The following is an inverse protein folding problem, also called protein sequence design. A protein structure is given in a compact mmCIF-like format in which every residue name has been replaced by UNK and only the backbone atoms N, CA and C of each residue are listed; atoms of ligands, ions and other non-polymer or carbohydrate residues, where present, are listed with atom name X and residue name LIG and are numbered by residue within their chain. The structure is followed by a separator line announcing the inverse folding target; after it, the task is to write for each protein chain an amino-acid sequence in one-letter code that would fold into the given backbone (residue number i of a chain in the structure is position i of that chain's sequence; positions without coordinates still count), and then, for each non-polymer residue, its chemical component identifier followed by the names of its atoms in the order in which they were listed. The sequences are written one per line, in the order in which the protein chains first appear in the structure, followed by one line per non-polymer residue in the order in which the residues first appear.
data_IF_242333446822
#
_entry.id   IF_242333446822
#
_cell.length_a   1.000
_cell.length_b   1.000
_cell.length_c   1.000
_cell.angle_alpha   90.00
_cell.angle_beta   90.00
_cell.angle_gamma   90.00
#
_symmetry.space_group_name_H-M   'P 1'
#
loop_
_entity.id
_entity.type
_entity.pdbx_description
1 polymer ?
#
# COMPACT_ATOMS: atom_id res chain seq x y z
N UNK A 1 -26.54 22.54 -20.93
CA UNK A 1 -27.45 20.87 -21.01
C UNK A 1 -26.57 19.92 -20.03
N UNK A 2 -26.89 20.00 -18.24
CA UNK A 2 -26.07 19.19 -17.43
C UNK A 2 -26.78 17.63 -17.67
N UNK A 3 -25.92 16.76 -17.85
CA UNK A 3 -26.49 15.39 -17.75
C UNK A 3 -25.51 14.90 -16.44
N UNK A 4 -26.43 15.08 -15.58
CA UNK A 4 -26.73 14.60 -14.43
C UNK A 4 -26.83 12.67 -14.70
N UNK A 5 -25.79 12.23 -14.43
CA UNK A 5 -25.86 10.43 -14.17
C UNK A 5 -26.12 10.18 -12.92
N UNK A 6 -27.08 10.24 -12.69
CA UNK A 6 -27.54 9.39 -11.25
C UNK A 6 -27.41 7.82 -11.67
N UNK A 7 -27.16 7.43 -10.56
CA UNK A 7 -26.37 5.86 -10.31
C UNK A 7 -27.80 5.21 -9.94
N UNK A 8 -28.17 4.94 -10.82
CA UNK A 8 -29.92 4.05 -10.33
C UNK A 8 -29.89 3.76 -9.35
N UNK A 9 -30.74 4.00 -8.24
CA UNK A 9 -31.58 3.62 -7.36
C UNK A 9 -32.67 2.24 -7.28
N UNK A 10 -31.79 1.29 -7.79
CA UNK A 10 -32.84 0.14 -8.10
C UNK A 10 -33.00 -0.18 -6.43
N UNK A 11 -34.16 -0.27 -5.73
CA UNK A 11 -34.23 -0.69 -4.67
C UNK A 11 -34.14 -2.17 -4.28
N UNK A 12 -33.67 -2.94 -5.03
CA UNK A 12 -32.97 -4.43 -4.83
C UNK A 12 -31.39 -4.51 -4.83
N UNK A 13 -30.58 -3.22 -5.07
CA UNK A 13 -29.13 -3.64 -5.06
C UNK A 13 -28.52 -3.56 -3.28
N UNK A 14 -27.75 -4.80 -3.52
CA UNK A 14 -27.36 -5.12 -2.47
C UNK A 14 -26.39 -4.02 -1.46
N UNK A 15 -25.67 -3.08 -2.48
CA UNK A 15 -24.66 -2.13 -2.46
C UNK A 15 -25.49 -1.00 -2.10
N UNK A 16 -26.52 -0.40 -2.77
CA UNK A 16 -27.20 0.47 -2.53
C UNK A 16 -28.05 0.50 -1.54
N UNK A 17 -28.54 -0.45 -0.48
CA UNK A 17 -29.33 -0.56 0.60
C UNK A 17 -28.26 -0.65 1.84
N UNK A 18 -27.38 -1.20 1.56
CA UNK A 18 -26.05 -0.80 2.76
C UNK A 18 -25.63 0.49 3.22
N UNK A 19 -25.03 1.20 1.79
CA UNK A 19 -25.58 2.69 1.40
C UNK A 19 -26.28 3.65 2.26
N UNK A 20 -27.45 3.54 2.21
CA UNK A 20 -28.77 3.90 2.47
C UNK A 20 -28.76 3.67 4.37
N UNK A 21 -28.44 2.37 4.62
CA UNK A 21 -28.25 1.78 5.87
C UNK A 21 -27.30 2.74 6.43
N UNK A 22 -25.98 2.75 6.19
CA UNK A 22 -25.11 3.85 6.41
C UNK A 22 -25.06 5.02 6.64
N UNK A 23 -26.42 5.89 5.83
CA UNK A 23 -26.48 7.21 6.02
C UNK A 23 -27.60 7.24 7.01
N UNK A 24 -28.99 6.34 7.04
CA UNK A 24 -29.60 6.05 8.19
C UNK A 24 -29.55 6.43 9.64
N UNK A 25 -27.99 5.40 9.95
CA UNK A 25 -27.70 4.82 10.78
C UNK A 25 -26.65 6.16 11.49
N UNK A 26 -26.24 6.92 10.48
CA UNK A 26 -25.35 8.25 10.64
C UNK A 26 -26.84 9.40 11.37
N UNK A 27 -28.11 9.65 10.77
CA UNK A 27 -28.86 10.23 11.63
C UNK A 27 -29.00 10.04 12.89
N UNK A 28 -29.36 8.69 13.19
CA UNK A 28 -30.31 8.35 14.78
C UNK A 28 -28.71 8.30 15.58
N UNK A 29 -27.58 8.13 15.20
CA UNK A 29 -26.57 7.99 16.42
C UNK A 29 -25.11 8.40 15.28
N UNK A 30 -24.16 9.59 15.87
CA UNK A 30 -23.53 10.03 15.01
C UNK A 30 -22.48 9.44 15.15
N UNK A 31 -22.30 8.70 14.67
CA UNK A 31 -21.15 7.51 14.32
C UNK A 31 -19.92 8.31 13.70
N UNK A 32 -18.71 8.46 14.63
CA UNK A 32 -17.57 9.34 14.66
C UNK A 32 -17.08 8.70 13.18
N UNK A 33 -17.06 10.06 12.13
CA UNK A 33 -16.68 9.97 10.72
C UNK A 33 -15.28 8.99 10.39
N UNK A 34 -14.68 9.13 12.00
CA UNK A 34 -13.13 8.56 11.83
C UNK A 34 -13.26 7.21 12.02
N UNK A 35 -14.27 6.66 12.39
CA UNK A 35 -14.31 5.01 13.18
C UNK A 35 -14.54 4.26 11.75
N UNK A 36 -15.68 5.02 10.96
CA UNK A 36 -16.17 4.68 9.63
C UNK A 36 -15.12 4.22 8.85
N UNK A 37 -13.88 5.02 8.50
CA UNK A 37 -12.96 4.98 7.62
C UNK A 37 -12.28 4.06 8.29
N UNK A 38 -11.92 4.27 9.41
CA UNK A 38 -11.01 2.95 10.08
C UNK A 38 -11.31 1.31 10.04
N UNK A 39 -12.85 1.72 9.97
CA UNK A 39 -13.45 0.37 10.13
C UNK A 39 -13.12 0.14 8.24
N UNK A 40 -13.60 0.57 7.03
CA UNK A 40 -13.70 0.30 5.93
C UNK A 40 -12.45 0.54 5.81
N UNK A 41 -11.06 0.83 6.10
CA UNK A 41 -9.91 0.68 5.70
C UNK A 41 -9.07 -0.77 6.08
N UNK A 42 -9.65 -0.60 7.59
CA UNK A 42 -9.18 -2.02 8.33
C UNK A 42 -9.92 -3.30 7.51
N UNK A 43 -11.11 -3.59 6.96
CA UNK A 43 -11.79 -4.38 6.46
C UNK A 43 -10.65 -5.04 4.90
N UNK A 44 -10.44 -3.84 4.28
CA UNK A 44 -9.61 -3.66 3.11
C UNK A 44 -8.47 -4.18 3.14
N UNK A 45 -7.48 -4.15 4.26
CA UNK A 45 -6.63 -4.12 4.47
C UNK A 45 -6.06 -5.67 4.74
N UNK A 46 -6.95 -6.37 6.26
CA UNK A 46 -7.01 -7.73 6.67
C UNK A 46 -7.46 -8.51 5.42
N UNK A 47 -8.31 -7.83 4.16
CA UNK A 47 -8.81 -8.42 3.21
C UNK A 47 -7.31 -8.74 1.94
N UNK A 48 -6.44 -7.99 1.68
CA UNK A 48 -5.93 -8.02 0.95
C UNK A 48 -4.39 -8.96 2.06
N UNK A 49 -4.12 -8.79 3.23
CA UNK A 49 -3.10 -9.69 3.78
C UNK A 49 -3.52 -11.05 3.48
N UNK A 50 -5.10 -11.49 3.58
CA UNK A 50 -5.77 -12.68 3.73
C UNK A 50 -5.32 -12.78 2.22
N UNK A 51 -5.63 -12.43 1.40
CA UNK A 51 -5.24 -12.98 -0.30
C UNK A 51 -3.73 -12.95 0.16
N UNK A 52 -2.62 -12.36 0.32
CA UNK A 52 -1.61 -12.01 0.17
C UNK A 52 -0.87 -13.32 0.53
N UNK A 53 -1.44 -13.90 2.21
CA UNK A 53 -1.05 -15.26 2.59
C UNK A 53 -1.50 -16.48 1.88
N UNK A 54 -2.43 -16.48 1.87
CA UNK A 54 -3.47 -17.75 1.01
C UNK A 54 -2.99 -18.02 -0.51
N UNK A 55 -3.00 -16.99 -1.68
CA UNK A 55 -2.58 -16.99 -2.90
C UNK A 55 -1.46 -17.01 -3.12
N UNK A 56 -1.57 -17.59 -3.95
CA UNK A 56 0.15 -17.76 -4.88
C UNK A 56 0.02 -17.41 -6.49
N UNK A 57 0.40 -17.14 -7.08
CA UNK A 57 0.41 -16.27 -8.68
C UNK A 57 0.93 -18.00 -9.64
N UNK A 58 0.00 -18.24 -10.61
CA UNK A 58 0.05 -19.42 -11.03
C UNK A 58 0.71 -19.37 -12.45
N UNK A 59 0.75 -17.91 -12.99
CA UNK A 59 1.35 -17.45 -14.14
C UNK A 59 1.98 -16.00 -13.78
N UNK A 60 3.08 -15.66 -15.06
CA UNK A 60 3.99 -14.80 -15.44
C UNK A 60 2.38 -13.48 -15.09
N UNK A 61 2.35 -12.41 -14.26
CA UNK A 61 1.49 -11.37 -14.60
C UNK A 61 2.18 -10.03 -14.69
N UNK A 62 2.15 -9.51 -16.10
CA UNK A 62 2.54 -7.99 -16.30
C UNK A 62 1.65 -6.85 -15.55
N UNK A 63 2.49 -5.94 -14.77
CA UNK A 63 1.99 -4.61 -14.36
C UNK A 63 0.69 -3.55 -15.16
N UNK A 64 0.44 -4.16 -16.37
CA UNK A 64 -0.53 -3.52 -17.09
C UNK A 64 -2.03 -4.87 -17.09
N UNK A 65 -1.69 -6.23 -16.84
CA UNK A 65 -2.60 -6.81 -16.74
C UNK A 65 -3.49 -6.73 -15.06
N UNK A 66 -2.70 -6.49 -14.12
CA UNK A 66 -2.55 -6.00 -12.69
C UNK A 66 -3.44 -5.06 -12.71
N UNK A 67 -2.75 -3.73 -13.05
CA UNK A 67 -4.00 -2.86 -13.63
C UNK A 67 -5.30 -2.32 -14.07
N UNK A 68 -4.65 -3.30 -14.93
CA UNK A 68 -6.78 -3.76 -15.78
C UNK A 68 -7.37 -4.49 -15.15
N UNK A 69 -6.92 -5.10 -14.18
CA UNK A 69 -7.85 -5.57 -13.25
C UNK A 69 -8.19 -7.10 -13.48
N UNK A 70 -6.95 -7.99 -14.27
CA UNK A 70 -7.21 -8.99 -14.49
C UNK A 70 -6.75 -10.56 -13.53
N UNK A 71 -6.29 -9.99 -12.49
CA UNK A 71 -5.29 -10.40 -11.56
C UNK A 71 -6.11 -11.63 -10.70
N UNK A 72 -7.35 -11.85 -11.09
CA UNK A 72 -8.53 -12.54 -10.08
C UNK A 72 -8.30 -14.07 -11.05
N UNK A 73 -7.89 -14.19 -12.06
CA UNK A 73 -7.79 -15.35 -12.76
C UNK A 73 -6.64 -15.99 -12.13
N UNK A 74 -5.53 -15.55 -11.96
CA UNK A 74 -3.95 -16.07 -11.89
C UNK A 74 -3.91 -16.73 -10.43
N UNK A 75 -4.84 -16.42 -9.40
CA UNK A 75 -4.59 -17.14 -7.89
C UNK A 75 -4.70 -18.60 -7.94
N UNK A 76 -3.98 -19.48 -7.50
CA UNK A 76 -4.02 -20.12 -7.14
C UNK A 76 -4.09 -20.77 -5.60
N UNK A 77 -4.41 -21.64 -4.63
CA UNK A 77 -4.49 -21.71 -3.37
C UNK A 77 -2.48 -22.19 -3.17
N UNK A 78 -2.47 -21.47 -2.13
CA UNK A 78 -0.98 -22.01 -1.42
C UNK A 78 -1.39 -23.46 -1.27
N UNK A 79 -0.64 -24.54 -1.23
CA UNK A 79 -0.57 -25.68 -0.25
C UNK A 79 1.05 -25.64 0.33
N UNK A 80 0.70 -26.00 1.68
CA UNK A 80 1.81 -26.12 2.46
C UNK A 80 2.99 -26.65 2.49
N UNK A 81 3.18 -27.40 1.17
CA UNK A 81 4.54 -27.89 1.16
C UNK A 81 4.99 -26.95 -0.12
N UNK A 82 4.51 -26.30 -0.64
CA UNK A 82 5.40 -25.13 -1.86
C UNK A 82 5.92 -24.22 -1.53
N UNK A 83 7.26 -24.08 -1.38
CA UNK A 83 8.27 -23.03 -0.87
C UNK A 83 8.12 -21.42 -2.35
N UNK A 84 7.31 -20.96 -1.86
CA UNK A 84 7.59 -19.56 -2.74
C UNK A 84 8.72 -18.84 -2.87
N UNK A 85 9.29 -18.50 -3.80
CA UNK A 85 10.58 -17.60 -4.25
C UNK A 85 10.19 -16.55 -3.50
N UNK A 86 11.24 -15.40 -3.72
CA UNK A 86 11.03 -14.00 -4.01
C UNK A 86 10.58 -13.36 -5.09
N UNK A 87 10.68 -13.36 -5.72
CA UNK A 87 9.85 -13.22 -7.32
C UNK A 87 8.12 -13.53 -6.93
N UNK A 88 8.39 -14.22 -6.95
CA UNK A 88 7.00 -14.93 -6.63
C UNK A 88 6.30 -13.84 -5.74
N UNK A 89 6.66 -14.30 -3.98
CA UNK A 89 6.38 -13.30 -2.92
C UNK A 89 6.54 -11.85 -3.61
N UNK A 90 7.25 -11.46 -3.52
CA UNK A 90 7.40 -10.01 -4.28
C UNK A 90 6.42 -9.47 -5.68
N UNK A 91 5.54 -10.38 -6.36
CA UNK A 91 5.03 -10.06 -7.21
C UNK A 91 3.67 -10.13 -6.77
N UNK A 92 3.33 -11.09 -5.90
CA UNK A 92 2.31 -11.21 -5.28
C UNK A 92 1.73 -10.08 -4.28
N UNK A 93 3.09 -9.61 -3.41
CA UNK A 93 2.81 -8.41 -2.53
C UNK A 93 2.16 -7.04 -3.58
N UNK A 94 2.91 -7.13 -4.64
CA UNK A 94 2.29 -5.63 -6.11
C UNK A 94 1.16 -6.17 -6.53
N UNK A 95 0.41 -7.09 -6.77
CA UNK A 95 -0.76 -7.68 -7.45
C UNK A 95 -1.95 -7.33 -6.42
N UNK A 96 -1.59 -7.50 -4.99
CA UNK A 96 -2.55 -7.24 -3.92
C UNK A 96 -3.02 -5.93 -3.38
N UNK A 97 -1.45 -4.89 -3.58
CA UNK A 97 -1.29 -4.01 -3.39
C UNK A 97 -2.30 -3.28 -4.55
N UNK A 98 -2.09 -3.20 -5.76
CA UNK A 98 -2.89 -2.71 -7.25
C UNK A 98 -4.40 -3.02 -6.60
N UNK A 99 -5.16 -4.52 -6.53
CA UNK A 99 -6.04 -4.74 -6.15
C UNK A 99 -6.61 -3.39 -4.82
N UNK A 100 -5.68 -3.88 -3.85
CA UNK A 100 -6.17 -3.06 -3.18
C UNK A 100 -6.31 -1.57 -2.74
N UNK A 101 -5.07 -0.67 -3.85
CA UNK A 101 -5.49 0.66 -4.14
C UNK A 101 -6.71 0.75 -5.23
N UNK A 102 -6.73 0.18 -5.85
CA UNK A 102 -8.29 0.05 -7.06
C UNK A 102 -9.33 0.21 -6.01
N UNK A 103 -9.46 -0.60 -4.95
CA UNK A 103 -10.75 -0.48 -4.30
C UNK A 103 -10.60 0.48 -3.52
N UNK A 104 -9.84 1.60 -3.26
CA UNK A 104 -10.40 2.22 -2.32
C UNK A 104 -11.50 3.24 -2.76
N UNK A 105 -12.48 3.99 -2.25
CA UNK A 105 -12.89 4.68 -2.52
C UNK A 105 -12.79 6.29 -3.06
N UNK A 106 -11.90 6.69 -2.61
CA UNK A 106 -11.23 8.03 -3.37
C UNK A 106 -10.47 7.78 -4.51
N UNK A 107 -10.00 6.31 -5.03
CA UNK A 107 -9.37 5.83 -6.56
C UNK A 107 -10.54 5.88 -7.33
N UNK A 108 -11.52 5.16 -6.78
CA UNK A 108 -12.80 5.51 -7.79
C UNK A 108 -13.61 6.38 -8.17
N UNK A 109 -13.05 7.65 -7.32
CA UNK A 109 -13.93 8.97 -7.63
C UNK A 109 -12.90 9.36 -8.00
N UNK A 110 -11.07 9.04 -8.34
CA UNK A 110 -10.47 9.77 -9.23
C UNK A 110 -10.61 9.60 -10.76
N UNK A 111 -11.51 10.66 -11.18
CA UNK A 111 -12.05 10.83 -12.91
C UNK A 111 -11.15 9.75 -13.59
N UNK A 112 -11.90 9.62 -14.80
CA UNK A 112 -10.80 8.61 -15.91
C UNK A 112 -10.42 9.65 -17.06
N UNK A 113 -9.88 10.99 -16.60
CA UNK A 113 -9.56 12.13 -17.29
C UNK A 113 -7.74 11.35 -17.29
N UNK A 114 -7.70 11.21 -18.46
CA UNK A 114 -6.07 11.10 -18.72
C UNK A 114 -5.67 9.68 -17.69
N UNK A 115 -6.62 8.93 -17.26
CA UNK A 115 -6.22 7.45 -16.50
C UNK A 115 -5.62 8.29 -16.03
N UNK A 116 -5.78 9.10 -14.80
CA UNK A 116 -5.34 9.37 -13.36
C UNK A 116 -5.56 7.80 -12.43
N UNK A 117 -6.76 7.62 -12.34
CA UNK A 117 -6.72 6.56 -11.97
C UNK A 117 -5.56 5.32 -11.59
N UNK A 118 -5.23 4.86 -13.09
CA UNK A 118 -4.15 4.30 -13.34
C UNK A 118 -2.43 4.54 -13.40
N UNK A 119 -2.29 5.93 -12.96
CA UNK A 119 -1.78 6.59 -12.84
C UNK A 119 -0.83 6.46 -11.24
N UNK A 120 -2.06 6.80 -10.48
CA UNK A 120 -1.92 6.83 -9.28
C UNK A 120 -1.73 5.53 -8.22
N UNK A 121 -2.11 4.91 -8.89
CA UNK A 121 -1.96 3.48 -8.42
C UNK A 121 0.01 3.01 -9.01
N UNK A 122 -0.43 3.31 -9.87
CA UNK A 122 1.34 2.81 -10.77
C UNK A 122 2.52 3.65 -9.93
N UNK A 123 2.34 4.84 -9.87
CA UNK A 123 3.08 5.84 -9.16
C UNK A 123 3.17 5.68 -7.41
N UNK A 124 1.95 4.70 -6.69
CA UNK A 124 1.85 5.00 -5.33
C UNK A 124 1.79 3.66 -4.76
N UNK A 125 2.23 2.38 -5.74
CA UNK A 125 1.93 1.00 -5.15
C UNK A 125 3.13 0.19 -4.34
N UNK A 126 4.52 0.79 -4.77
CA UNK A 126 5.76 0.94 -4.33
C UNK A 126 5.64 1.46 -2.34
N UNK A 127 5.41 2.43 -2.61
CA UNK A 127 5.21 3.05 -1.22
C UNK A 127 4.42 2.58 -0.42
N UNK A 128 3.44 2.19 -1.08
CA UNK A 128 2.06 1.54 -0.12
C UNK A 128 2.79 -0.02 0.21
N UNK A 129 3.54 -0.69 -0.70
CA UNK A 129 3.84 -1.96 -0.31
C UNK A 129 4.89 -2.39 0.77
N UNK A 130 5.58 -1.31 0.74
CA UNK A 130 6.91 -1.01 1.19
C UNK A 130 6.74 -0.78 2.93
N UNK A 131 5.74 0.23 2.77
CA UNK A 131 5.18 0.76 4.34
C UNK A 131 4.32 -0.56 5.04
N UNK A 132 3.21 -1.55 4.14
CA UNK A 132 2.59 -2.57 4.52
C UNK A 132 3.62 -3.68 4.88
N UNK A 133 4.35 -4.03 4.20
CA UNK A 133 5.80 -4.97 4.62
C UNK A 133 6.62 -4.75 5.80
N UNK A 134 6.56 -3.39 5.90
CA UNK A 134 7.50 -2.79 7.06
C UNK A 134 6.06 -3.16 8.31
N UNK A 135 5.35 -2.74 8.39
CA UNK A 135 4.16 -2.91 9.10
C UNK A 135 3.40 -4.35 9.71
N UNK A 136 3.87 -5.33 8.55
CA UNK A 136 3.38 -6.52 8.91
C UNK A 136 4.79 -7.07 9.82
N UNK A 137 5.67 -6.98 9.11
CA UNK A 137 7.02 -7.34 9.96
C UNK A 137 7.14 -6.74 11.85
N UNK A 138 6.82 -5.71 11.64
CA UNK A 138 6.83 -5.22 13.03
C UNK A 138 5.51 -6.05 13.88
N UNK A 139 4.54 -6.65 13.67
CA UNK A 139 3.41 -7.03 14.01
C UNK A 139 3.67 -8.26 14.60
N UNK A 140 4.41 -8.74 13.63
CA UNK A 140 5.68 -10.32 13.96
C UNK A 140 6.30 -9.89 14.63
N UNK A 141 7.10 -9.08 15.21
CA UNK A 141 8.00 -9.08 16.16
C UNK A 141 9.21 -9.14 15.30
N UNK A 142 9.42 -8.73 14.26
CA UNK A 142 10.79 -8.74 13.30
C UNK A 142 11.22 -7.34 13.38
N UNK A 143 12.88 -7.74 13.34
CA UNK A 143 13.66 -6.67 13.63
C UNK A 143 13.67 -5.75 12.13
N UNK A 144 13.20 -6.71 11.49
CA UNK A 144 13.40 -6.61 9.88
C UNK A 144 12.82 -6.72 8.79
N UNK A 145 13.20 -6.15 7.72
CA UNK A 145 11.69 -6.64 6.79
C UNK A 145 11.58 -7.78 5.94
N UNK A 146 10.67 -8.47 6.31
CA UNK A 146 10.32 -9.92 5.40
C UNK A 146 9.08 -9.88 4.79
N UNK A 147 9.28 -10.03 3.51
CA UNK A 147 8.02 -10.07 2.52
C UNK A 147 7.34 -11.14 3.25
N UNK A 148 7.37 -11.95 3.05
CA UNK A 148 6.75 -13.46 3.87
C UNK A 148 7.09 -14.80 4.25
N UNK A 149 6.85 -14.89 5.04
CA UNK A 149 7.05 -16.58 6.14
C UNK A 149 9.20 -16.07 6.01
N UNK A 150 9.52 -14.78 6.30
CA UNK A 150 11.13 -14.61 6.88
C UNK A 150 11.78 -14.68 5.27
N UNK A 151 11.14 -14.96 4.13
CA UNK A 151 11.74 -14.41 2.96
C UNK A 151 12.62 -12.98 2.99
N UNK A 152 13.48 -12.51 2.48
CA UNK A 152 14.58 -11.50 2.49
C UNK A 152 13.83 -10.86 1.53
N UNK A 153 14.16 -9.56 1.89
CA UNK A 153 13.27 -8.44 0.77
C UNK A 153 14.34 -8.21 -0.41
N UNK A 154 15.49 -8.84 -0.55
CA UNK A 154 16.56 -9.07 -1.72
C UNK A 154 16.10 -10.52 -2.27
N UNK A 155 16.45 -10.35 -3.42
CA UNK A 155 16.44 -11.72 -4.14
C UNK A 155 17.76 -12.58 -3.89
N UNK A 156 17.64 -13.73 -4.47
CA UNK A 156 18.94 -15.36 -4.46
C UNK A 156 20.42 -13.67 -4.71
N UNK A 157 21.25 -13.28 -3.72
CA UNK A 157 22.84 -12.75 -3.93
C UNK A 157 23.49 -13.65 -4.12
N UNK A 158 23.45 -14.82 -3.87
CA UNK A 158 24.40 -15.90 -3.84
C UNK A 158 25.19 -16.10 -5.55
N UNK A 159 24.74 -15.33 -6.08
CA UNK A 159 25.15 -15.72 -7.69
C UNK A 159 25.85 -13.86 -8.11
N UNK A 160 26.02 -13.65 -6.89
CA UNK A 160 26.82 -11.62 -7.20
C UNK A 160 28.09 -12.22 -6.31
N UNK A 161 28.92 -11.59 -7.53
CA UNK A 161 30.55 -11.32 -6.74
C UNK A 161 30.46 -11.01 -5.10
N UNK A 162 31.45 -11.61 -4.29
CA UNK A 162 31.40 -10.63 -3.11
C UNK A 162 32.04 -9.40 -2.96
N UNK A 163 31.45 -8.55 -2.19
CA UNK A 163 31.63 -7.28 -1.89
C UNK A 163 31.17 -6.09 -2.92
N UNK A 164 30.08 -6.30 -3.63
CA UNK A 164 29.11 -5.86 -4.14
C UNK A 164 28.09 -5.46 -3.52
N UNK A 165 27.61 -5.30 -2.72
CA UNK A 165 26.85 -5.06 -1.57
C UNK A 165 27.69 -4.89 -0.02
N UNK A 166 27.66 -3.69 0.04
CA UNK A 166 27.97 -3.56 1.61
C UNK A 166 26.77 -4.46 2.45
N UNK A 167 27.15 -5.50 3.39
CA UNK A 167 26.40 -5.30 4.15
C UNK A 167 25.50 -4.71 5.10
N UNK A 168 26.13 -3.79 5.66
CA UNK A 168 25.81 -2.36 6.22
C UNK A 168 24.59 -1.45 5.42
N UNK A 169 24.92 -1.67 3.84
CA UNK A 169 23.83 -1.04 3.26
C UNK A 169 22.62 -1.89 3.24
N UNK A 170 22.78 -3.50 2.82
CA UNK A 170 21.38 -4.23 3.46
C UNK A 170 20.86 -4.49 4.24
N UNK A 171 21.81 -4.12 5.54
CA UNK A 171 21.23 -4.16 7.25
C UNK A 171 20.53 -2.90 7.01
N UNK A 172 21.33 -1.60 6.78
CA UNK A 172 20.39 -0.55 6.83
C UNK A 172 18.35 -0.31 5.50
N UNK A 173 18.53 -0.68 5.09
CA UNK A 173 17.25 -1.02 4.40
C UNK A 173 16.41 -2.26 4.67
N UNK A 174 17.07 -3.22 5.39
CA UNK A 174 15.81 -4.26 6.05
C UNK A 174 15.34 -3.69 7.08
N UNK A 175 16.37 -2.86 8.24
CA UNK A 175 15.74 -2.14 9.41
C UNK A 175 15.03 -1.03 9.75
N UNK A 176 15.69 -0.10 8.97
CA UNK A 176 15.34 1.38 9.18
C UNK A 176 13.70 1.68 8.93
N UNK A 177 12.88 1.23 8.80
CA UNK A 177 11.44 1.21 8.47
C UNK A 177 10.87 0.80 9.63
N UNK A 178 11.37 -0.39 10.11
CA UNK A 178 10.52 -1.37 11.17
C UNK A 178 11.20 -0.93 12.38
N UNK A 179 12.94 -0.33 12.70
CA UNK A 179 13.06 0.25 14.14
C UNK A 179 11.63 1.72 13.96
N UNK A 180 11.73 2.16 13.05
CA UNK A 180 11.06 3.64 12.90
C UNK A 180 9.56 2.82 13.35
N UNK A 181 8.93 2.20 13.17
CA UNK A 181 7.46 1.78 13.35
C UNK A 181 7.76 1.40 14.96
N UNK A 182 8.74 0.33 15.11
CA UNK A 182 8.63 -0.17 16.47
C UNK A 182 8.89 1.18 17.51
N UNK A 183 9.99 1.83 17.49
CA UNK A 183 10.38 2.97 18.29
C UNK A 183 9.14 3.79 18.78
N UNK A 184 8.32 4.18 17.26
CA UNK A 184 6.99 4.73 17.68
C UNK A 184 5.70 3.83 18.28
N UNK A 185 6.00 2.78 18.47
CA UNK A 185 4.78 1.70 18.80
C UNK A 185 3.58 1.90 17.95
N UNK A 186 3.98 2.16 16.62
CA UNK A 186 2.83 2.65 15.81
C UNK A 186 1.75 1.45 15.73
N UNK A 187 0.66 2.04 15.89
CA UNK A 187 -0.77 1.20 16.18
C UNK A 187 -1.40 0.78 14.41
N UNK A 188 -2.39 -0.24 14.80
CA UNK A 188 -2.95 -0.20 12.91
C UNK A 188 -3.95 0.97 12.83
N UNK A 189 -4.35 1.68 13.56
CA UNK A 189 -5.45 2.35 12.96
C UNK A 189 -4.45 3.79 12.79
N UNK A 190 -3.56 4.41 13.36
CA UNK A 190 -2.27 5.32 13.39
C UNK A 190 -1.72 4.63 11.47
N UNK A 191 -1.36 3.35 11.20
CA UNK A 191 -0.48 2.92 10.32
C UNK A 191 -1.59 3.16 8.99
N UNK A 192 -3.09 2.33 9.20
CA UNK A 192 -3.81 2.72 8.12
C UNK A 192 -4.04 4.53 7.78
N UNK A 193 -4.74 5.26 8.49
CA UNK A 193 -5.02 6.35 8.07
C UNK A 193 -3.47 7.08 7.41
N UNK A 194 -1.88 7.10 8.69
CA UNK A 194 -0.58 7.54 7.64
C UNK A 194 -0.10 6.18 6.49
N UNK A 195 -0.59 5.34 6.20
CA UNK A 195 -0.63 4.97 4.58
C UNK A 195 -1.16 5.29 3.51
N UNK A 196 -2.55 6.05 3.62
CA UNK A 196 -3.77 7.04 3.09
C UNK A 196 -2.88 8.75 2.88
N UNK A 197 -2.53 8.86 4.02
CA UNK A 197 -1.86 10.30 3.75
C UNK A 197 -0.27 10.18 3.26
N UNK A 198 0.67 9.11 2.83
CA UNK A 198 1.62 9.01 2.36
C UNK A 198 1.53 8.39 0.68
N UNK A 199 0.62 7.85 0.24
CA UNK A 199 0.62 7.57 -1.07
C UNK A 199 -0.69 9.06 -1.44
N UNK A 200 -1.19 9.77 -0.61
CA UNK A 200 -1.84 10.70 -1.26
C UNK A 200 -1.19 11.97 -1.36
N UNK A 201 0.27 11.74 -0.67
CA UNK A 201 1.27 13.34 -0.46
C UNK A 201 2.02 12.64 -1.70
N UNK A 202 1.93 11.76 -2.41
CA UNK A 202 3.39 11.33 -3.14
C UNK A 202 3.99 12.38 -4.45
N UNK A 203 4.68 12.33 -4.36
CA UNK A 203 5.57 13.60 -5.77
C UNK A 203 5.12 12.92 -7.45
N UNK A 204 4.76 11.34 -7.22
CA UNK A 204 4.26 10.94 -8.29
C UNK A 204 3.26 11.11 -8.71
N UNK A 205 2.47 12.35 -8.24
CA UNK A 205 1.63 12.73 -8.52
C UNK A 205 1.72 14.03 -9.82
N UNK A 206 2.90 14.24 -9.93
CA UNK A 206 3.02 15.35 -11.03
C UNK A 206 2.46 14.79 -12.52
N UNK A 207 1.87 13.46 -12.75
CA UNK A 207 1.57 13.03 -13.76
C UNK A 207 0.31 13.14 -14.10
N UNK A 208 -0.29 13.25 -13.06
CA UNK A 208 -1.97 13.60 -12.56
C UNK A 208 -2.17 14.67 -13.35
N UNK A 209 -3.93 14.93 -13.75
CA UNK A 209 -4.47 16.08 -14.34
C UNK A 209 -4.22 16.87 -13.75
N UNK A 210 -4.46 18.52 -13.51
CA UNK A 210 -4.40 19.11 -12.48
C UNK A 210 -5.63 18.72 -11.46
N UNK A 211 -7.02 18.26 -11.82
CA UNK A 211 -8.21 18.33 -11.43
C UNK A 211 -7.41 17.08 -10.32
N UNK A 212 -6.92 15.92 -11.15
CA UNK A 212 -6.37 14.87 -10.05
C UNK A 212 -5.33 15.05 -8.84
N UNK A 213 -4.40 16.28 -9.07
CA UNK A 213 -4.09 16.91 -7.93
C UNK A 213 -4.67 17.40 -6.52
N UNK A 214 -5.22 18.42 -7.36
CA UNK A 214 -6.12 18.83 -6.46
C UNK A 214 -7.23 17.99 -5.46
N UNK A 215 -7.64 17.00 -6.31
CA UNK A 215 -8.36 15.77 -5.47
C UNK A 215 -8.03 14.92 -4.79
N UNK A 216 -6.67 14.64 -5.15
CA UNK A 216 -5.67 14.41 -4.08
C UNK A 216 -5.05 14.86 -2.60
N UNK A 217 -5.03 16.14 -3.23
CA UNK A 217 -4.27 16.75 -2.15
C UNK A 217 -5.88 17.47 -0.97
N UNK A 218 -7.39 17.50 -1.78
CA UNK A 218 -8.26 17.37 -0.77
C UNK A 218 -8.66 16.11 0.46
N UNK A 219 -8.41 14.90 -0.21
CA UNK A 219 -8.12 13.43 0.18
C UNK A 219 -6.73 13.45 1.32
N UNK A 220 -6.04 13.93 0.83
CA UNK A 220 -4.65 14.87 2.37
C UNK A 220 -4.69 15.09 3.18
N UNK A 221 -5.86 16.18 3.17
CA UNK A 221 -6.08 16.95 3.88
C UNK A 221 -7.24 16.27 5.04
N UNK A 222 -7.74 15.30 4.41
CA UNK A 222 -9.27 14.77 5.32
C UNK A 222 -8.53 13.71 5.87
N UNK A 223 -7.44 13.35 5.39
CA UNK A 223 -6.78 12.06 6.38
C UNK A 223 -5.97 12.73 7.30
N UNK A 224 -5.50 14.17 7.36
CA UNK A 224 -4.58 14.54 8.11
C UNK A 224 -5.45 14.77 9.57
N UNK A 225 -6.49 15.39 8.87
CA UNK A 225 -7.34 15.55 9.90
C UNK A 225 -7.83 14.31 10.89
N UNK A 226 -8.18 13.28 10.00
CA UNK A 226 -8.24 11.99 10.74
C UNK A 226 -7.25 11.72 11.80
N UNK A 227 -5.96 11.95 11.16
CA UNK A 227 -5.00 11.74 12.28
C UNK A 227 -4.55 12.57 12.96
N UNK A 228 -4.94 13.58 12.82
CA UNK A 228 -5.10 14.41 14.36
C UNK A 228 -5.99 14.12 14.89
N UNK A 229 -6.89 13.92 14.95
CA UNK A 229 -8.23 13.69 15.75
C UNK A 229 -7.94 12.37 16.82
N UNK A 230 -7.22 11.45 15.53
CA UNK A 230 -6.88 10.04 16.07
C UNK A 230 -5.41 10.59 17.58
N UNK A 231 -4.58 10.94 17.38
CA UNK A 231 -3.93 11.15 18.04
C UNK A 231 -4.28 12.16 19.44
N UNK A 232 -4.98 13.47 18.96
CA UNK A 232 -5.74 14.06 20.09
C UNK A 232 -6.74 13.38 20.89
N UNK A 233 -7.42 12.14 20.35
CA UNK A 233 -8.18 11.73 21.06
C UNK A 233 -7.71 10.47 22.23
N UNK A 234 -6.47 10.04 22.29
CA UNK A 234 -5.79 9.23 23.05
C UNK A 234 -4.78 9.87 24.01
N UNK A 235 -4.11 10.77 23.48
CA UNK A 235 -3.47 11.75 24.32
C UNK A 235 -3.86 13.37 24.04
N UNK A 236 -4.74 14.22 24.50
CA UNK A 236 -4.94 15.40 23.74
C UNK A 236 -3.60 16.45 24.50
N UNK A 237 -2.78 16.30 25.68
CA UNK A 237 -1.36 16.53 25.79
C UNK A 237 -0.37 16.46 24.65
N UNK A 238 -0.30 15.46 24.45
CA UNK A 238 0.97 15.32 23.13
C UNK A 238 0.32 14.53 21.76
N UNK A 239 -0.91 14.12 21.65
CA UNK A 239 -1.50 14.43 20.60
C UNK A 239 -0.65 15.47 19.16
N UNK A 240 -0.04 16.41 19.62
CA UNK A 240 0.60 17.55 18.16
C UNK A 240 1.59 16.63 18.09
N UNK A 241 2.32 16.17 18.96
CA UNK A 241 3.73 16.22 19.08
C UNK A 241 3.81 14.44 18.00
N UNK A 242 2.82 13.69 18.73
CA UNK A 242 2.71 12.27 18.51
C UNK A 242 2.05 12.48 16.76
N UNK A 243 1.22 13.45 16.55
CA UNK A 243 0.85 13.55 15.15
C UNK A 243 2.27 14.24 14.03
N UNK A 244 3.28 14.72 14.43
CA UNK A 244 4.30 15.40 13.75
C UNK A 244 4.96 13.73 13.74
N UNK A 245 5.53 12.77 14.77
CA UNK A 245 6.31 11.73 14.88
C UNK A 245 5.88 10.90 13.89
N UNK A 246 4.41 10.85 14.05
CA UNK A 246 4.11 9.76 13.11
C UNK A 246 4.15 10.13 11.44
N UNK A 247 3.83 11.30 11.13
CA UNK A 247 4.38 11.83 9.55
C UNK A 247 5.68 11.75 9.82
N UNK A 248 6.61 11.65 10.27
CA UNK A 248 8.17 11.44 9.65
C UNK A 248 8.30 9.91 9.51
N UNK A 249 7.27 9.14 9.76
CA UNK A 249 7.41 7.64 8.76
C UNK A 249 7.43 7.77 7.50
N UNK A 250 6.48 8.53 6.93
CA UNK A 250 6.68 8.77 5.54
C UNK A 250 8.19 9.05 4.96
N UNK A 251 8.68 10.10 5.84
CA UNK A 251 9.79 10.32 4.94
C UNK A 251 11.34 9.34 5.28
N UNK A 252 10.77 8.29 5.85
CA UNK A 252 11.72 7.18 6.45
C UNK A 252 11.43 5.76 5.14
N UNK A 253 10.05 6.11 4.80
CA UNK A 253 9.38 5.12 3.86
C UNK A 253 9.79 5.77 2.69
N UNK A 254 9.83 6.73 2.04
CA UNK A 254 10.60 7.72 1.25
C UNK A 254 12.65 7.13 0.59
N UNK A 255 12.86 7.00 2.06
CA UNK A 255 14.29 6.72 2.23
C UNK A 255 14.48 5.33 2.10
N UNK A 256 13.96 4.60 2.88
CA UNK A 256 14.20 3.24 2.10
C UNK A 256 13.50 2.80 1.12
N UNK A 257 12.05 3.33 0.19
CA UNK A 257 12.13 3.43 -1.11
C UNK A 257 13.53 3.93 -1.73
N UNK A 258 14.41 4.72 -1.64
CA UNK A 258 15.52 5.30 -2.73
C UNK A 258 16.47 4.42 -2.54
N UNK A 259 16.77 3.84 -1.44
CA UNK A 259 17.64 2.81 -0.85
C UNK A 259 17.34 1.19 -1.75
N UNK A 260 16.08 0.99 -1.96
CA UNK A 260 15.93 -0.16 -2.60
C UNK A 260 15.84 0.01 -3.96
N UNK A 261 15.80 1.05 -4.26
CA UNK A 261 15.91 1.85 -5.35
C UNK A 261 17.56 1.66 -6.25
N UNK A 262 18.06 2.26 -5.41
CA UNK A 262 19.71 2.15 -5.52
C UNK A 262 19.77 0.69 -5.56
N UNK A 263 19.67 0.02 -4.90
CA UNK A 263 19.96 -1.59 -4.66
C UNK A 263 19.43 -2.11 -6.18
N UNK A 264 18.35 -2.22 -6.48
CA UNK A 264 18.04 -2.69 -7.84
C UNK A 264 18.51 -2.29 -8.72
N UNK A 265 19.04 -1.24 -8.93
CA UNK A 265 20.15 -0.39 -10.23
C UNK A 265 20.64 -1.05 -10.15
N UNK A 266 21.99 -1.04 -8.84
CA UNK A 266 23.38 -2.14 -8.99
C UNK A 266 22.75 -3.56 -8.81
N UNK A 267 21.87 -4.06 -8.53
CA UNK A 267 21.55 -5.14 -9.22
C UNK A 267 21.59 -5.76 -10.26
N UNK A 268 20.42 -4.81 -11.15
CA UNK A 268 20.49 -4.66 -12.47
C UNK A 268 21.63 -4.65 -13.30
N UNK A 269 23.12 -4.47 -12.43
CA UNK A 269 24.39 -3.82 -13.56
C UNK A 269 24.75 -5.16 -13.01
N UNK A 270 24.59 -5.58 -11.86
CA UNK A 270 25.82 -6.73 -11.44
C UNK A 270 25.92 -8.15 -11.71
N UNK A 271 24.03 -8.77 -12.22
CA UNK A 271 23.76 -9.87 -12.83
C UNK A 271 23.62 -9.34 -14.13
N UNK A 272 24.16 -10.26 -15.55
CA UNK A 272 24.42 -10.46 -16.50
C UNK A 272 23.39 -10.52 -16.86
N UNK A 273 22.55 -9.91 -18.05
CA UNK A 273 21.43 -9.80 -18.54
C UNK A 273 20.88 -11.31 -19.26
N UNK A 274 20.43 -11.67 -18.18
CA UNK A 274 19.93 -12.95 -18.07
C UNK A 274 18.18 -12.59 -18.82
N UNK A 275 17.64 -12.93 -20.18
CA UNK A 275 15.99 -12.62 -20.28
C UNK A 275 15.07 -13.22 -19.31
N UNK A 276 15.33 -12.21 -18.08
CA UNK A 276 14.36 -12.25 -17.10
C UNK A 276 13.13 -12.33 -17.34
N UNK A 277 12.57 -13.42 -17.14
CA UNK A 277 10.68 -14.10 -17.73
C UNK A 277 10.44 -12.96 -16.50
N UNK A 278 9.32 -11.95 -17.00
CA UNK A 278 8.65 -10.73 -16.78
C UNK A 278 8.18 -10.94 -15.29
N UNK A 279 8.80 -10.86 -14.48
CA UNK A 279 8.12 -10.50 -12.57
C UNK A 279 7.82 -9.28 -12.66
N UNK A 280 6.89 -8.62 -12.07
CA UNK A 280 7.19 -7.07 -11.46
C UNK A 280 8.03 -6.66 -11.07
N UNK A 281 8.92 -6.19 -11.73
CA UNK A 281 9.71 -5.17 -11.31
C UNK A 281 9.53 -3.92 -10.49
N UNK A 282 10.73 -3.66 -10.13
CA UNK A 282 11.01 -2.46 -9.76
C UNK A 282 11.18 -1.95 -10.56
N UNK A 283 10.17 -0.97 -11.71
CA UNK A 283 9.96 -0.27 -12.51
C UNK A 283 11.10 1.41 -12.37
#
# INVERSE_FOLDING_TARGET
MIIDRIYNQEPNCRYCRFKRNLEIARINDPIDPVIVMLDDLSARHKHREAVFHKYHIDRLVSIEEALRGVQTKCFAKSNQDYKLTFDERSTMNQITVIGFLKNLDMVQRLGDEQRDSTKFVRGVRFRYAILATAFRSYETKKGYLAIANGIDIFPDLTKIPDGVFDPKFLDKIRCLLVTKLSELKVTLNEFLILSMILICASEQHIDLSDNGKEFMRSQMNSYGAALSQLCMRNDPKNGPVRFVELLSVCQVVETTYQHIESFAQLFRMAVPVIQSRELIKFE
#
